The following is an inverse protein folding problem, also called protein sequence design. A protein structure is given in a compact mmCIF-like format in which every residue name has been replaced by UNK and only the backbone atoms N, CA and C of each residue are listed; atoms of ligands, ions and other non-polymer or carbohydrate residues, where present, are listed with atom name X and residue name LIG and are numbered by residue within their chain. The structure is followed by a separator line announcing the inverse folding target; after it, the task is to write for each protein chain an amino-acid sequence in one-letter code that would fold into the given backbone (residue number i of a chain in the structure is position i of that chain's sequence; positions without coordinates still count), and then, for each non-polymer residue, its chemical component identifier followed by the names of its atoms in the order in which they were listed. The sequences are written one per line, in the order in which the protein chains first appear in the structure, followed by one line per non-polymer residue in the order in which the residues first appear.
data_IF_513053763229
#
_entry.id   IF_513053763229
#
_cell.length_a   1.000
_cell.length_b   1.000
_cell.length_c   1.000
_cell.angle_alpha   90.00
_cell.angle_beta   90.00
_cell.angle_gamma   90.00
#
_symmetry.space_group_name_H-M   'P 1'
#
loop_
_entity.id
_entity.type
_entity.pdbx_description
1 polymer ?
#
# COMPACT_ATOMS: atom_id res chain seq x y z
N UNK A 1 -6.62 0.97 -15.03
CA UNK A 1 -7.80 2.10 -15.24
C UNK A 1 -8.04 2.53 -14.07
N UNK A 2 -8.78 1.56 -12.88
CA UNK A 2 -9.25 2.05 -11.69
C UNK A 2 -8.20 2.68 -10.88
N UNK A 3 -6.87 2.36 -10.61
CA UNK A 3 -5.79 3.18 -9.85
C UNK A 3 -5.33 3.91 -10.73
N UNK A 4 -5.55 4.35 -12.23
CA UNK A 4 -4.65 5.54 -12.50
C UNK A 4 -5.92 6.89 -12.61
N UNK A 5 -7.26 6.54 -12.43
CA UNK A 5 -7.94 7.60 -11.99
C UNK A 5 -8.09 8.52 -11.08
N UNK A 6 -7.91 7.38 -9.88
CA UNK A 6 -7.63 7.95 -8.54
C UNK A 6 -6.40 8.34 -7.84
N UNK A 7 -5.18 7.94 -9.08
CA UNK A 7 -3.67 8.40 -8.89
C UNK A 7 -3.08 10.00 -8.95
N UNK A 8 -2.45 10.64 -8.31
CA UNK A 8 -1.86 11.86 -7.95
C UNK A 8 -1.54 12.62 -9.50
N UNK A 9 -1.56 11.85 -10.87
CA UNK A 9 -1.42 12.11 -11.82
C UNK A 9 -2.16 12.65 -12.61
N UNK A 10 -3.89 12.44 -12.09
CA UNK A 10 -4.95 12.55 -12.66
C UNK A 10 -5.82 13.83 -10.96
N UNK A 11 -5.63 13.30 -10.26
CA UNK A 11 -6.72 13.47 -8.87
C UNK A 11 -5.40 14.52 -8.23
N UNK A 12 -5.26 15.71 -8.23
CA UNK A 12 -4.27 17.07 -7.84
C UNK A 12 -4.75 17.50 -6.59
N UNK A 13 -5.99 17.19 -5.86
CA UNK A 13 -5.97 17.51 -4.33
C UNK A 13 -5.00 16.75 -3.83
N UNK A 14 -4.49 18.10 -2.82
CA UNK A 14 -3.86 17.59 -1.67
C UNK A 14 -2.10 17.37 -2.25
N UNK A 15 -2.04 17.86 -3.30
CA UNK A 15 -0.77 17.93 -3.80
C UNK A 15 -0.22 19.58 -4.45
N UNK A 16 0.62 19.85 -4.17
CA UNK A 16 1.12 21.23 -5.02
C UNK A 16 1.29 20.87 -6.43
N UNK A 17 1.38 22.18 -7.02
CA UNK A 17 1.43 22.23 -8.83
C UNK A 17 2.82 21.51 -9.01
N UNK A 18 3.84 21.67 -7.80
CA UNK A 18 5.66 21.34 -8.65
C UNK A 18 5.25 19.96 -8.13
N UNK A 19 4.94 19.55 -6.80
CA UNK A 19 4.66 17.36 -6.39
C UNK A 19 3.69 17.11 -7.86
N UNK A 20 2.73 17.63 -8.62
CA UNK A 20 2.46 17.38 -9.25
C UNK A 20 3.34 17.36 -10.79
N UNK A 21 3.53 18.51 -11.29
CA UNK A 21 4.65 18.83 -12.10
C UNK A 21 5.41 17.33 -12.44
N UNK A 22 6.04 17.07 -11.11
CA UNK A 22 7.12 16.19 -10.87
C UNK A 22 6.80 14.58 -10.79
N UNK A 23 5.77 14.52 -10.30
CA UNK A 23 4.96 12.91 -10.84
C UNK A 23 4.96 12.31 -12.34
N UNK A 24 4.57 13.36 -12.78
CA UNK A 24 4.07 13.67 -14.38
C UNK A 24 5.14 13.52 -15.29
N UNK A 25 6.39 14.02 -14.93
CA UNK A 25 7.59 14.13 -15.70
C UNK A 25 8.08 12.84 -15.54
N UNK A 26 8.65 12.57 -13.98
CA UNK A 26 8.81 10.75 -14.21
C UNK A 26 8.10 9.54 -14.98
N UNK A 27 6.70 9.90 -14.79
CA UNK A 27 5.99 9.15 -15.53
C UNK A 27 5.74 9.23 -17.27
N UNK A 28 6.53 10.03 -17.89
CA UNK A 28 6.73 10.32 -19.18
C UNK A 28 7.66 10.06 -19.74
N UNK A 29 8.69 9.37 -18.91
CA UNK A 29 10.32 9.44 -19.12
C UNK A 29 10.52 7.76 -19.12
N UNK A 30 9.53 7.58 -17.58
CA UNK A 30 10.25 6.11 -17.07
C UNK A 30 9.22 4.82 -17.71
N UNK A 31 10.49 3.65 -17.59
CA UNK A 31 9.67 2.09 -18.70
C UNK A 31 8.38 1.92 -18.62
N UNK A 32 8.06 1.23 -18.76
CA UNK A 32 6.64 0.61 -18.75
C UNK A 32 6.58 -0.35 -17.22
N UNK A 33 7.85 -0.68 -16.74
CA UNK A 33 7.69 -1.23 -15.34
C UNK A 33 7.86 -0.80 -14.55
N UNK A 34 8.22 0.64 -14.40
CA UNK A 34 8.17 1.64 -13.18
C UNK A 34 6.83 2.77 -13.56
N UNK A 35 6.20 2.95 -14.95
CA UNK A 35 5.57 3.26 -14.92
C UNK A 35 4.20 2.68 -14.48
N UNK A 36 4.01 1.27 -14.58
CA UNK A 36 3.19 -0.08 -14.06
C UNK A 36 2.88 0.07 -12.22
N UNK A 37 4.50 0.69 -11.64
CA UNK A 37 4.16 0.94 -10.48
C UNK A 37 3.82 1.66 -9.45
N UNK A 38 4.37 3.28 -10.64
CA UNK A 38 3.75 4.19 -10.33
C UNK A 38 1.74 4.61 -10.74
N UNK A 39 1.77 3.53 -11.69
CA UNK A 39 -0.44 4.09 -11.92
C UNK A 39 -0.86 2.55 -10.84
N UNK A 40 0.01 1.71 -10.21
CA UNK A 40 -0.34 0.86 -9.33
C UNK A 40 0.34 0.12 -8.54
N UNK A 41 0.52 0.85 -7.29
CA UNK A 41 1.61 0.20 -6.10
C UNK A 41 1.53 -1.14 -5.84
N UNK A 42 3.06 -1.67 -5.39
CA UNK A 42 3.00 -3.25 -5.46
C UNK A 42 3.03 -3.07 -4.32
N UNK A 43 2.74 -4.22 -3.74
CA UNK A 43 2.33 -4.74 -2.04
C UNK A 43 2.89 -5.77 -1.59
N UNK A 44 3.83 -5.88 -0.75
CA UNK A 44 4.12 -7.46 -0.54
C UNK A 44 3.86 -7.62 0.84
N UNK A 45 3.54 -8.88 1.46
CA UNK A 45 2.96 -9.88 3.04
C UNK A 45 3.88 -10.40 3.23
N UNK A 46 4.63 -9.96 4.61
CA UNK A 46 5.97 -10.62 5.18
C UNK A 46 5.14 -11.24 6.68
N UNK A 47 5.13 -12.76 6.89
CA UNK A 47 4.62 -13.31 7.39
C UNK A 47 5.12 -14.47 8.29
N UNK A 48 4.87 -14.84 9.32
CA UNK A 48 5.60 -16.47 9.96
C UNK A 48 5.18 -17.27 8.70
N UNK A 49 4.06 -17.20 7.88
CA UNK A 49 3.59 -18.64 7.46
C UNK A 49 4.19 -18.94 5.85
N UNK A 50 5.07 -18.43 5.49
CA UNK A 50 5.85 -18.52 4.50
C UNK A 50 6.64 -17.27 4.14
N UNK A 51 7.08 -17.26 2.26
CA UNK A 51 8.43 -16.52 2.08
C UNK A 51 7.17 -15.49 1.49
N UNK A 52 7.71 -14.18 1.34
CA UNK A 52 7.03 -12.70 1.18
C UNK A 52 6.64 -12.81 -0.76
N UNK A 53 5.24 -12.55 -0.23
CA UNK A 53 4.22 -12.83 -1.42
C UNK A 53 3.30 -11.70 -1.26
N UNK A 54 3.07 -11.52 -2.74
CA UNK A 54 2.22 -10.29 -3.17
C UNK A 54 1.22 -10.54 -3.36
N UNK A 55 0.37 -9.48 -2.38
CA UNK A 55 -0.94 -9.21 -2.11
C UNK A 55 -1.37 -7.84 -2.87
N UNK A 56 -3.39 -8.03 -2.69
CA UNK A 56 -3.66 -7.16 -3.13
C UNK A 56 -3.64 -5.95 -2.43
N UNK A 57 -3.87 -4.74 -3.57
CA UNK A 57 -3.27 -3.44 -2.96
C UNK A 57 -4.88 -3.30 -2.78
N UNK A 58 -5.30 -3.69 -1.22
CA UNK A 58 -6.54 -3.60 -0.60
C UNK A 58 -6.93 -3.64 0.63
N UNK A 59 -7.83 -2.65 1.50
CA UNK A 59 -7.56 -3.20 2.79
C UNK A 59 -8.52 -4.23 3.45
N UNK A 60 -8.23 -5.04 2.83
CA UNK A 60 -8.08 -6.44 3.33
C UNK A 60 -6.96 -7.18 3.65
N UNK A 61 -6.08 -6.65 2.93
CA UNK A 61 -4.54 -7.48 3.13
C UNK A 61 -3.82 -6.77 4.41
N UNK A 62 -4.57 -5.46 5.22
CA UNK A 62 -4.10 -5.21 6.63
C UNK A 62 -4.46 -6.24 7.33
N UNK A 63 -3.71 -6.66 7.29
CA UNK A 63 -3.55 -7.79 8.63
C UNK A 63 -2.69 -7.42 9.71
N UNK A 64 -2.90 -7.84 11.57
CA UNK A 64 -2.36 -7.60 12.72
C UNK A 64 -1.05 -8.36 12.63
N UNK A 65 -1.13 -9.28 11.90
CA UNK A 65 0.16 -10.45 12.29
C UNK A 65 1.07 -10.19 10.98
N UNK A 66 1.06 -9.05 9.98
CA UNK A 66 2.21 -9.13 8.86
C UNK A 66 2.60 -7.68 9.18
N UNK A 67 3.77 -7.99 7.96
CA UNK A 67 4.31 -6.41 7.96
C UNK A 67 3.59 -6.47 6.33
N UNK A 68 3.45 -5.31 5.76
CA UNK A 68 3.39 -4.60 4.59
C UNK A 68 4.91 -4.08 3.84
N UNK A 69 5.12 -4.59 2.88
CA UNK A 69 6.11 -3.50 2.03
C UNK A 69 5.60 -3.28 0.81
N UNK A 70 4.79 -1.86 0.70
CA UNK A 70 4.54 -1.01 -0.47
C UNK A 70 5.61 -0.17 -0.81
N UNK A 71 5.84 -0.64 -2.29
CA UNK A 71 6.13 0.27 -3.11
C UNK A 71 5.57 1.49 -4.39
N UNK A 72 5.30 2.09 -4.62
CA UNK A 72 4.58 3.32 -4.83
C UNK A 72 5.75 3.97 -5.76
N UNK A 73 7.07 3.59 -6.63
CA UNK A 73 8.31 4.32 -6.99
C UNK A 73 8.44 5.19 -6.37
N UNK A 74 7.63 6.45 -5.95
CA UNK A 74 7.93 7.89 -5.14
C UNK A 74 8.34 7.31 -4.01
N UNK A 75 7.49 6.42 -3.08
CA UNK A 75 7.54 6.20 -1.54
C UNK A 75 8.17 4.21 -1.56
N UNK A 76 8.82 4.23 -0.99
CA UNK A 76 8.86 2.82 0.01
C UNK A 76 8.92 2.54 1.27
N UNK A 77 7.35 1.96 1.48
CA UNK A 77 6.64 2.07 2.96
C UNK A 77 6.63 0.63 3.57
N UNK A 78 7.16 0.47 4.78
CA UNK A 78 7.18 -0.35 5.61
C UNK A 78 5.89 -0.39 6.69
N UNK A 79 4.85 -1.23 6.76
CA UNK A 79 3.86 -1.11 7.56
C UNK A 79 4.05 -2.46 8.29
N UNK A 80 4.02 -2.09 10.29
CA UNK A 80 3.73 -3.06 10.94
C UNK A 80 2.74 -3.22 11.04
N UNK A 81 1.98 -4.46 11.29
CA UNK A 81 0.46 -4.74 11.75
C UNK A 81 0.54 -4.18 13.51
N UNK A 82 -0.83 -4.38 13.72
CA UNK A 82 -1.29 -4.04 15.11
C UNK A 82 -0.02 -4.99 16.19
N UNK A 83 -0.20 -6.47 16.15
CA UNK A 83 0.41 -7.66 17.05
C UNK A 83 1.89 -7.68 16.77
N UNK A 84 2.55 -7.29 15.31
CA UNK A 84 3.91 -7.07 15.15
C UNK A 84 4.28 -6.04 15.65
N UNK A 85 4.10 -4.64 15.39
CA UNK A 85 4.19 -3.37 16.11
C UNK A 85 4.05 -3.63 17.94
N UNK A 86 3.29 -4.38 18.56
CA UNK A 86 3.31 -4.88 19.96
C UNK A 86 4.31 -5.60 20.28
N UNK A 87 4.80 -6.47 19.30
CA UNK A 87 6.55 -7.48 19.93
C UNK A 87 7.59 -6.73 19.26
N UNK A 88 7.37 -5.63 18.48
CA UNK A 88 8.51 -4.90 18.52
C UNK A 88 8.73 -3.87 19.57
N UNK A 89 7.54 -3.38 20.23
CA UNK A 89 7.52 -2.68 21.61
C UNK A 89 7.99 -3.96 22.44
N UNK A 90 7.89 -4.59 22.80
CA UNK A 90 8.36 -5.72 23.79
C UNK A 90 9.29 -6.16 23.41
N UNK A 91 9.86 -5.66 22.67
CA UNK A 91 11.82 -6.20 22.85
C UNK A 91 11.79 -7.77 22.22
N UNK A 92 11.08 -8.07 21.85
CA UNK A 92 10.94 -9.64 21.38
C UNK A 92 12.11 -10.18 20.31
N UNK A 93 12.44 -9.12 19.51
CA UNK A 93 13.15 -8.91 18.48
C UNK A 93 14.89 -9.37 19.27
N UNK A 94 15.43 -8.93 20.12
CA UNK A 94 16.55 -9.54 21.01
C UNK A 94 16.41 -10.19 21.86
N UNK A 95 15.72 -11.01 21.90
CA UNK A 95 15.42 -12.36 23.03
C UNK A 95 15.72 -13.95 21.46
N UNK A 96 17.14 -14.44 22.26
CA UNK A 96 17.82 -15.86 21.53
C UNK A 96 16.77 -16.27 20.74
N UNK A 97 15.14 -16.60 21.98
CA UNK A 97 14.43 -17.73 21.30
C UNK A 97 13.61 -17.02 20.22
N UNK A 98 13.41 -15.70 19.95
CA UNK A 98 12.56 -15.03 18.52
C UNK A 98 13.86 -14.90 17.77
N UNK A 99 14.21 -15.57 17.39
CA UNK A 99 15.39 -14.95 16.25
C UNK A 99 14.53 -14.84 14.83
N UNK A 100 13.23 -15.71 14.46
CA UNK A 100 13.05 -15.88 13.67
C UNK A 100 12.13 -14.62 13.63
N UNK A 101 11.81 -14.08 14.52
CA UNK A 101 11.09 -12.81 14.55
C UNK A 101 11.89 -11.87 14.15
N UNK A 102 13.26 -11.54 14.26
CA UNK A 102 14.27 -10.73 14.13
C UNK A 102 14.49 -10.61 12.35
N UNK A 103 14.51 -12.11 11.91
CA UNK A 103 14.67 -12.33 10.42
C UNK A 103 13.34 -12.17 9.80
N UNK A 104 12.02 -11.98 10.64
CA UNK A 104 11.11 -11.22 9.73
C UNK A 104 11.22 -9.66 9.82
N UNK A 105 11.70 -9.02 10.77
CA UNK A 105 11.94 -7.82 10.44
C UNK A 105 12.67 -6.95 9.94
N UNK A 106 13.93 -7.99 9.36
CA UNK A 106 14.44 -7.58 8.54
C UNK A 106 14.31 -7.61 6.71
N UNK A 107 13.86 -8.67 6.81
CA UNK A 107 13.41 -9.10 5.28
C UNK A 107 12.62 -7.69 4.46
N UNK A 108 11.99 -7.45 4.92
CA UNK A 108 11.27 -6.13 4.23
C UNK A 108 12.37 -4.97 4.30
N UNK A 109 12.90 -4.87 4.94
CA UNK A 109 14.37 -3.78 4.77
C UNK A 109 15.37 -4.02 3.94
N UNK A 110 15.69 -5.47 4.23
CA UNK A 110 16.78 -5.45 2.85
C UNK A 110 15.64 -5.58 1.32
N UNK A 111 15.05 -6.15 1.06
CA UNK A 111 14.14 -6.01 -0.18
C UNK A 111 14.01 -4.42 -0.57
N UNK A 112 13.40 -3.66 0.46
CA UNK A 112 13.24 -2.20 0.51
C UNK A 112 14.84 -1.66 0.40
N UNK A 113 15.82 -2.01 0.40
CA UNK A 113 16.79 -1.28 0.68
C UNK A 113 17.67 -1.89 -0.76
N UNK A 114 17.53 -2.81 -1.28
CA UNK A 114 17.62 -2.98 -2.89
C UNK A 114 17.11 -2.42 -3.71
N UNK A 115 16.06 -1.89 -4.11
CA UNK A 115 14.90 -1.23 -4.27
C UNK A 115 15.95 0.25 -4.34
N UNK A 116 15.73 0.35 -2.99
CA UNK A 116 16.38 2.33 -3.28
C UNK A 116 17.71 2.35 -3.37
N UNK A 117 18.95 1.27 -4.21
CA UNK A 117 19.74 1.49 -4.56
C UNK A 117 19.86 1.70 -5.79
N UNK A 118 18.59 0.98 -6.55
CA UNK A 118 18.67 0.96 -8.01
C UNK A 118 18.03 1.70 -8.58
N UNK A 119 16.80 2.57 -7.68
CA UNK A 119 15.97 3.61 -8.41
C UNK A 119 16.52 4.88 -8.43
N UNK A 120 16.51 5.30 -9.55
CA UNK A 120 16.44 7.28 -9.92
C UNK A 120 14.73 7.63 -9.93
N UNK A 121 14.57 8.76 -9.43
CA UNK A 121 14.85 9.51 -8.19
C UNK A 121 15.39 8.29 -6.93
N UNK A 122 15.80 8.67 -5.93
CA UNK A 122 15.90 7.79 -5.03
C UNK A 122 14.53 7.61 -4.05
N UNK A 123 13.81 7.15 -3.78
CA UNK A 123 12.40 7.12 -3.40
C UNK A 123 12.44 7.37 -1.98
N UNK A 124 11.22 7.95 -1.33
CA UNK A 124 11.36 8.22 0.08
C UNK A 124 11.10 7.18 0.79
N UNK A 125 11.94 6.76 2.08
CA UNK A 125 11.73 5.28 2.87
C UNK A 125 11.20 6.08 3.95
N UNK A 126 9.79 5.17 4.01
CA UNK A 126 9.07 5.22 5.76
C UNK A 126 8.80 4.37 5.93
N UNK A 127 8.74 4.40 7.51
CA UNK A 127 8.39 3.18 8.03
C UNK A 127 7.87 2.95 9.18
N UNK A 128 6.48 2.56 9.45
CA UNK A 128 5.27 3.08 10.12
C UNK A 128 4.67 1.34 10.72
N UNK A 129 3.82 1.75 11.76
CA UNK A 129 3.38 1.02 12.06
C UNK A 129 1.64 1.38 12.09
N UNK A 130 0.79 -0.08 12.92
CA UNK A 130 -0.74 0.21 12.78
C UNK A 130 -1.06 1.63 13.56
N UNK A 131 -2.09 2.38 13.06
CA UNK A 131 -2.04 4.11 14.23
C UNK A 131 -1.12 5.10 14.13
N UNK A 132 0.24 4.71 13.22
CA UNK A 132 1.21 5.64 13.01
C UNK A 132 0.29 6.28 11.84
N UNK A 133 0.34 7.94 12.31
CA UNK A 133 0.43 8.63 11.33
C UNK A 133 1.15 8.44 9.81
N UNK A 134 2.13 8.26 9.55
CA UNK A 134 2.42 8.02 8.30
C UNK A 134 2.32 6.83 7.69
N UNK A 135 1.14 5.98 8.18
CA UNK A 135 0.07 4.95 7.82
C UNK A 135 -0.62 5.03 6.95
N UNK A 136 -1.25 6.72 6.67
CA UNK A 136 -2.21 7.07 5.90
C UNK A 136 -1.28 7.56 3.96
N UNK A 137 -0.05 7.12 4.40
CA UNK A 137 0.31 7.05 3.02
C UNK A 137 0.04 5.57 2.15
N UNK A 138 -0.21 4.62 3.39
CA UNK A 138 -0.95 3.26 2.68
C UNK A 138 -2.09 3.65 2.45
N UNK A 139 -2.77 3.67 3.80
CA UNK A 139 -4.39 3.89 3.79
C UNK A 139 -4.95 4.21 2.64
N UNK A 140 -4.25 5.45 1.91
CA UNK A 140 -4.83 6.09 0.49
C UNK A 140 -4.67 5.88 -0.70
N UNK A 141 -3.75 4.69 -0.66
CA UNK A 141 -3.22 3.74 -1.81
C UNK A 141 -4.14 2.63 -2.37
N UNK A 142 -4.36 2.11 -1.13
CA UNK A 142 -5.71 0.88 -0.79
C UNK A 142 -6.72 1.09 -1.76
N UNK A 143 -7.49 -0.17 -2.02
CA UNK A 143 -8.76 0.06 -2.72
C UNK A 143 -9.34 -0.02 -0.91
N UNK A 144 -10.66 0.94 -0.60
CA UNK A 144 -11.65 0.71 0.17
C UNK A 144 -12.62 -0.29 0.04
N UNK A 145 -11.92 -1.65 -0.05
CA UNK A 145 -12.87 -3.07 0.12
C UNK A 145 -13.99 -2.95 1.03
N UNK A 146 -13.33 -2.63 2.27
CA UNK A 146 -13.64 -2.65 3.54
C UNK A 146 -13.72 -0.78 4.35
N UNK A 147 -15.21 0.07 4.27
CA UNK A 147 -15.52 1.30 5.06
C UNK A 147 -15.97 1.28 5.71
N UNK A 148 -16.22 2.50 6.47
CA UNK A 148 -17.13 3.13 7.57
C UNK A 148 -18.74 2.72 7.14
N UNK A 149 -19.01 2.61 5.95
CA UNK A 149 -20.56 2.45 5.89
C UNK A 149 -20.64 0.76 5.51
N UNK A 150 -19.73 -0.16 4.98
CA UNK A 150 -20.08 -1.07 4.89
C UNK A 150 -19.58 -2.40 6.25
N UNK A 151 -18.30 -1.86 6.93
CA UNK A 151 -18.16 -2.33 8.02
C UNK A 151 -18.78 -2.17 9.50
N UNK A 152 -19.52 -3.22 9.64
CA UNK A 152 -19.95 -3.18 11.35
C UNK A 152 -19.42 -2.54 12.27
N UNK A 153 -19.62 -1.82 13.01
CA UNK A 153 -18.26 -1.89 13.79
C UNK A 153 -18.32 -2.47 14.37
N UNK A 154 -16.78 -3.22 15.37
CA UNK A 154 -16.18 -4.42 16.21
C UNK A 154 -16.90 -5.38 15.29
N UNK A 155 -16.67 -6.06 14.23
CA UNK A 155 -16.59 -7.17 13.08
C UNK A 155 -15.41 -6.86 12.20
N UNK A 156 -14.76 -6.35 11.51
CA UNK A 156 -13.28 -6.31 10.68
C UNK A 156 -12.64 -6.18 11.78
N UNK A 157 -11.48 -7.55 11.33
CA UNK A 157 -10.21 -7.64 11.22
C UNK A 157 -9.01 -6.47 11.19
N UNK A 158 -9.26 -5.38 10.44
CA UNK A 158 -8.67 -4.56 9.58
C UNK A 158 -9.43 -3.21 10.04
N UNK A 159 -8.43 -1.84 10.26
CA UNK A 159 -9.31 -0.95 10.57
C UNK A 159 -10.04 -0.26 9.20
N UNK A 160 -11.35 0.00 9.04
CA UNK A 160 -12.03 0.34 7.67
C UNK A 160 -11.63 1.70 7.48
N UNK A 161 -11.32 1.87 6.27
CA UNK A 161 -11.26 3.29 5.41
C UNK A 161 -11.97 4.18 5.38
N UNK A 162 -11.43 5.32 6.08
CA UNK A 162 -12.74 6.18 5.94
C UNK A 162 -12.33 6.96 4.88
N UNK A 163 -13.00 6.79 3.46
CA UNK A 163 -13.37 7.77 2.27
C UNK A 163 -14.59 7.01 1.88
N UNK A 164 -15.42 8.15 1.12
CA UNK A 164 -16.69 8.07 0.45
C UNK A 164 -15.85 7.59 -1.42
N UNK A 165 -15.12 7.49 -1.01
CA UNK A 165 -14.33 6.67 -2.73
C UNK A 165 -15.22 5.62 -3.17
N UNK A 166 -15.26 5.46 -4.29
CA UNK A 166 -15.95 4.35 -4.68
C UNK A 166 -14.32 3.18 -5.24
N UNK A 167 -14.91 1.89 -4.23
CA UNK A 167 -14.10 0.51 -4.72
C UNK A 167 -14.39 0.23 -5.73
N UNK A 168 -12.97 -0.77 -6.16
CA UNK A 168 -12.73 -1.45 -7.45
C UNK A 168 -13.91 -2.48 -8.00
N UNK A 169 -14.81 -2.80 -6.67
CA UNK A 169 -15.70 -3.61 -7.34
C UNK A 169 -17.17 -3.23 -7.63
N UNK A 170 -17.49 -1.96 -7.55
CA UNK A 170 -18.79 -0.61 -7.62
C UNK A 170 -17.75 -0.14 -9.20
N UNK A 171 -16.55 0.10 -8.98
CA UNK A 171 -16.36 0.34 -10.18
C UNK A 171 -16.25 -0.47 -11.21
N UNK A 172 -16.04 -2.28 -11.19
CA UNK A 172 -16.35 -2.94 -11.78
C UNK A 172 -17.92 -3.43 -12.47
N UNK A 173 -18.55 -3.14 -11.66
CA UNK A 173 -20.36 -3.22 -11.78
C UNK A 173 -20.83 -2.17 -12.68
N UNK A 174 -20.68 -0.91 -12.32
CA UNK A 174 -21.07 0.50 -13.09
C UNK A 174 -20.34 -0.31 -14.93
N UNK A 175 -18.99 -0.43 -14.99
CA UNK A 175 -18.20 -0.66 -15.93
C UNK A 175 -18.87 -1.53 -16.85
N UNK A 176 -18.89 -2.77 -16.01
CA UNK A 176 -20.23 -3.76 -16.98
C UNK A 176 -21.00 -3.49 -17.43
N UNK A 177 -21.89 -3.05 -16.71
CA UNK A 177 -23.52 -2.16 -16.97
C UNK A 177 -23.65 -1.30 -18.27
N UNK A 178 -22.53 -0.68 -18.38
CA UNK A 178 -22.43 0.34 -19.64
C UNK A 178 -21.84 -0.44 -20.68
N UNK A 179 -20.85 -1.23 -20.24
CA UNK A 179 -20.47 -1.80 -21.32
C UNK A 179 -21.24 -2.96 -22.06
N UNK A 180 -22.47 -3.60 -21.48
CA UNK A 180 -23.34 -3.97 -22.07
C UNK A 180 -24.43 -3.41 -22.67
N UNK A 181 -24.53 -2.34 -21.99
CA UNK A 181 -25.58 -1.49 -22.62
C UNK A 181 -25.50 -0.75 -23.85
N UNK A 182 -26.19 -0.76 -25.09
CA UNK A 182 -26.10 -0.15 -26.57
C UNK A 182 -25.77 1.03 -26.64
N UNK A 183 -24.97 1.51 -27.59
CA UNK A 183 -24.62 3.05 -27.87
C UNK A 183 -26.26 3.16 -28.89
N UNK A 184 -26.69 4.16 -27.95
CA UNK A 184 -27.95 4.71 -28.74
C UNK A 184 -27.86 6.31 -29.16
#
# INVERSE_FOLDING_TARGET
MYHLRRSQFLQVFNNSPDETAFYRHYLLVEDLTQCLVMIQPILYAYSFSGPPEPVLLDSSSILPDRILLMDTFYHILIHHGENIAQWIKAGYQDLPEYENFKQLLQAPVDDATEILQNRFPMPRYIVTEAGGSQARFLLYKVNPSQTHTNCTWGQGLSAPILTDDVNLQTFMEHLKKLGVSSST
#
